data_IF_104192308805
#
_entry.id   IF_104192308805
#
_cell.length_a   1.000
_cell.length_b   1.000
_cell.length_c   1.000
_cell.angle_alpha   90.00
_cell.angle_beta   90.00
_cell.angle_gamma   90.00
#
_symmetry.space_group_name_H-M   'P 1'
#
loop_
_entity.id
_entity.type
_entity.pdbx_description
1 polymer ?
#
# COMPACT_ATOMS: atom_id res chain seq x y z
N UNK A 1 1.40 -5.73 -9.54
CA UNK A 1 1.53 -7.29 -9.79
C UNK A 1 0.00 -7.22 -10.38
N UNK A 2 -0.93 -7.16 -9.21
CA UNK A 2 -2.37 -7.70 -9.04
C UNK A 2 -2.84 -6.56 -10.41
N UNK A 3 -2.60 -5.92 -10.85
CA UNK A 3 -3.63 -4.85 -11.92
C UNK A 3 -2.78 -6.16 -13.08
N UNK A 4 -1.99 -6.82 -13.56
CA UNK A 4 -1.60 -7.18 -14.78
C UNK A 4 -2.24 -8.88 -14.86
N UNK A 5 -2.60 -9.48 -13.23
CA UNK A 5 -3.12 -10.33 -13.46
C UNK A 5 -4.74 -10.39 -13.74
N UNK A 6 -5.33 -9.27 -13.32
CA UNK A 6 -6.66 -9.32 -13.76
C UNK A 6 -6.37 -8.72 -15.13
N UNK A 7 -5.52 -8.12 -15.74
CA UNK A 7 -5.62 -7.61 -17.56
C UNK A 7 -5.98 -9.26 -18.04
N UNK A 8 -4.73 -9.73 -17.57
CA UNK A 8 -4.52 -10.88 -18.49
C UNK A 8 -5.63 -12.19 -18.25
N UNK A 9 -6.67 -12.11 -16.93
CA UNK A 9 -7.91 -12.80 -17.28
C UNK A 9 -8.76 -12.43 -17.68
N UNK A 10 -8.90 -10.89 -18.02
CA UNK A 10 -9.83 -10.44 -18.55
C UNK A 10 -9.49 -10.83 -19.97
N UNK A 11 -8.70 -10.80 -20.48
CA UNK A 11 -7.84 -10.82 -21.73
C UNK A 11 -8.57 -12.78 -22.42
N UNK A 12 -8.05 -13.50 -20.87
CA UNK A 12 -8.33 -14.84 -21.54
C UNK A 12 -10.14 -14.89 -21.28
N UNK A 13 -10.38 -14.67 -21.13
CA UNK A 13 -12.08 -14.35 -20.67
C UNK A 13 -12.66 -13.97 -22.46
N UNK A 14 -12.15 -12.82 -23.16
CA UNK A 14 -12.34 -12.55 -24.26
C UNK A 14 -12.09 -13.44 -25.60
N UNK A 15 -10.76 -14.43 -25.20
CA UNK A 15 -10.12 -15.06 -26.07
C UNK A 15 -9.41 -14.52 -27.05
N UNK A 16 -8.98 -13.28 -26.63
CA UNK A 16 -7.90 -12.54 -27.51
C UNK A 16 -6.40 -12.79 -27.40
N UNK A 17 -5.86 -13.69 -28.00
CA UNK A 17 -4.70 -13.85 -28.10
C UNK A 17 -3.34 -12.74 -28.11
N UNK A 18 -2.97 -12.28 -27.16
CA UNK A 18 -2.14 -11.48 -26.51
C UNK A 18 -0.92 -11.61 -27.16
N UNK A 19 -0.29 -11.05 -27.95
CA UNK A 19 1.17 -10.76 -28.18
C UNK A 19 1.90 -10.60 -27.71
N UNK A 20 3.30 -10.87 -27.67
CA UNK A 20 4.84 -10.90 -26.35
C UNK A 20 4.83 -9.16 -26.40
N UNK A 21 4.68 -8.47 -27.69
CA UNK A 21 5.04 -6.98 -27.54
C UNK A 21 3.94 -6.25 -26.13
N UNK A 22 2.83 -6.47 -26.51
CA UNK A 22 1.73 -6.24 -25.60
C UNK A 22 2.06 -6.08 -24.48
N UNK A 23 2.23 -7.37 -23.85
CA UNK A 23 2.61 -8.10 -22.82
C UNK A 23 3.68 -7.56 -22.19
N UNK A 24 4.60 -7.05 -22.74
CA UNK A 24 6.16 -6.59 -22.30
C UNK A 24 5.55 -4.79 -22.01
N UNK A 25 4.67 -4.30 -23.02
CA UNK A 25 4.53 -2.89 -22.82
C UNK A 25 3.62 -2.60 -21.69
N UNK A 26 2.61 -3.61 -21.46
CA UNK A 26 1.71 -4.15 -20.23
C UNK A 26 2.85 -3.98 -18.81
N UNK A 27 3.65 -4.64 -18.70
CA UNK A 27 4.90 -5.10 -17.80
C UNK A 27 5.02 -3.42 -17.18
N UNK A 28 5.67 -2.55 -18.33
CA UNK A 28 6.78 -1.88 -18.40
C UNK A 28 5.60 -0.65 -17.76
N UNK A 29 4.28 -0.39 -18.06
CA UNK A 29 3.30 0.49 -17.45
C UNK A 29 2.90 0.16 -15.98
N UNK A 30 2.72 -1.04 -15.89
CA UNK A 30 2.31 -1.93 -14.60
C UNK A 30 4.22 -1.77 -13.69
N UNK A 31 5.10 -1.49 -13.89
CA UNK A 31 5.88 -0.65 -13.08
C UNK A 31 5.94 0.56 -12.39
N UNK A 32 5.61 1.01 -13.89
CA UNK A 32 5.89 2.82 -14.01
C UNK A 32 4.37 3.23 -12.88
N UNK A 33 3.55 2.50 -12.97
CA UNK A 33 2.06 2.83 -12.19
C UNK A 33 2.08 2.29 -10.67
N UNK A 34 3.21 1.29 -10.24
CA UNK A 34 3.31 0.83 -9.24
C UNK A 34 4.32 1.71 -8.32
N UNK A 35 4.97 2.85 -8.77
CA UNK A 35 5.81 3.81 -8.20
C UNK A 35 4.82 4.90 -8.21
N UNK A 36 4.21 5.34 -8.76
CA UNK A 36 3.27 6.64 -9.51
C UNK A 36 2.29 6.61 -8.09
N UNK A 37 1.64 5.47 -7.60
CA UNK A 37 -0.02 5.89 -7.11
C UNK A 37 0.23 5.84 -5.35
N UNK A 38 -0.25 6.96 -4.79
CA UNK A 38 -0.59 7.21 -3.36
C UNK A 38 -1.52 6.59 -3.86
N UNK A 39 -1.93 5.31 -2.36
CA UNK A 39 -2.92 4.41 -2.25
C UNK A 39 -4.33 5.26 -1.83
N UNK A 40 -4.63 5.39 -3.12
CA UNK A 40 -5.86 5.91 -2.92
C UNK A 40 -6.93 4.98 -3.07
N UNK A 41 -7.97 4.49 -2.34
CA UNK A 41 -9.33 3.10 -2.12
C UNK A 41 -10.10 3.10 -3.29
N UNK A 42 -9.76 4.09 -4.95
CA UNK A 42 -10.70 3.86 -5.80
C UNK A 42 -10.02 4.07 -7.19
N UNK A 43 -8.57 4.04 -6.88
CA UNK A 43 -7.25 4.40 -7.69
C UNK A 43 -7.74 3.37 -9.12
N UNK A 44 -7.92 1.95 -8.44
CA UNK A 44 -7.38 0.49 -9.08
C UNK A 44 -7.94 0.76 -10.60
N UNK A 45 -9.23 0.96 -10.66
CA UNK A 45 -10.01 0.73 -11.93
C UNK A 45 -9.58 1.58 -13.16
N UNK A 46 -9.89 2.68 -12.57
CA UNK A 46 -8.61 3.74 -13.32
C UNK A 46 -7.02 3.08 -13.97
N UNK A 47 -6.54 2.56 -13.12
CA UNK A 47 -5.56 1.91 -13.69
C UNK A 47 -5.68 0.84 -14.72
N UNK A 48 -6.71 -0.27 -14.20
CA UNK A 48 -6.91 -0.87 -15.34
C UNK A 48 -7.37 -0.15 -16.63
N UNK A 49 -7.70 0.07 -16.37
CA UNK A 49 -8.45 0.91 -17.71
C UNK A 49 -7.50 1.52 -18.69
N UNK A 50 -6.19 2.05 -17.50
CA UNK A 50 -4.89 2.59 -18.43
C UNK A 50 -4.07 1.53 -19.38
N UNK A 51 -4.11 0.26 -18.50
CA UNK A 51 -3.32 -0.47 -18.85
C UNK A 51 -3.97 -1.28 -20.39
N UNK A 52 -5.89 -1.74 -20.36
CA UNK A 52 -6.26 -2.47 -21.24
C UNK A 52 -6.26 -0.96 -22.67
N UNK A 53 -6.51 0.39 -22.22
CA UNK A 53 -6.28 1.36 -23.38
C UNK A 53 -4.55 1.40 -24.07
N UNK A 54 -3.87 0.83 -22.94
CA UNK A 54 -2.30 0.37 -23.28
C UNK A 54 -2.45 -0.72 -24.42
N UNK A 55 -3.62 -1.80 -24.19
CA UNK A 55 -3.47 -3.03 -24.99
C UNK A 55 -4.04 -2.77 -26.33
N UNK A 56 -4.94 -1.76 -26.44
CA UNK A 56 -5.98 -1.46 -27.80
C UNK A 56 -6.84 -2.25 -27.34
N UNK A 57 -7.53 -2.97 -26.10
CA UNK A 57 -9.04 -3.56 -25.87
C UNK A 57 -9.75 -3.13 -25.65
N UNK A 58 -10.81 -3.02 -26.76
CA UNK A 58 -12.18 -2.17 -26.16
C UNK A 58 -13.13 -2.66 -24.86
N UNK A 59 -13.05 -1.66 -23.65
CA UNK A 59 -13.41 -1.73 -22.51
C UNK A 59 -15.18 -1.89 -23.06
N UNK A 60 -15.50 -3.04 -23.27
CA UNK A 60 -16.81 -3.19 -23.41
C UNK A 60 -17.55 -3.11 -22.40
N UNK A 61 -19.13 -2.54 -22.38
CA UNK A 61 -19.99 -2.76 -21.20
C UNK A 61 -20.17 -3.49 -20.28
N UNK A 62 -19.72 -4.54 -20.84
CA UNK A 62 -20.09 -6.00 -19.66
C UNK A 62 -18.67 -6.67 -19.11
N UNK A 63 -17.47 -5.75 -19.81
CA UNK A 63 -15.66 -5.82 -19.44
C UNK A 63 -16.27 -4.65 -17.69
N UNK A 64 -16.60 -3.77 -17.71
CA UNK A 64 -16.78 -2.43 -16.98
C UNK A 64 -17.63 -3.34 -15.69
N UNK A 65 -18.49 -3.84 -15.31
CA UNK A 65 -19.55 -4.66 -14.82
C UNK A 65 -18.83 -5.84 -14.11
N UNK A 66 -18.04 -6.35 -15.01
CA UNK A 66 -17.20 -7.63 -14.29
C UNK A 66 -16.35 -7.06 -13.33
N UNK A 67 -15.54 -5.88 -13.97
CA UNK A 67 -14.48 -5.38 -13.28
C UNK A 67 -14.89 -4.60 -11.81
N UNK A 68 -15.88 -4.32 -11.87
CA UNK A 68 -16.89 -3.48 -10.81
C UNK A 68 -16.51 -4.40 -9.65
N UNK A 69 -16.91 -5.18 -10.28
CA UNK A 69 -17.69 -6.71 -9.11
C UNK A 69 -16.18 -7.25 -8.77
N UNK A 70 -15.31 -7.10 -8.86
CA UNK A 70 -14.07 -7.53 -8.74
C UNK A 70 -12.89 -6.57 -7.88
N UNK A 71 -13.23 -5.05 -8.58
CA UNK A 71 -12.42 -4.24 -7.84
C UNK A 71 -12.63 -4.06 -6.46
N UNK A 72 -13.95 -4.58 -5.74
CA UNK A 72 -14.35 -4.70 -4.72
C UNK A 72 -13.68 -5.37 -3.36
N UNK A 73 -13.22 -6.69 -4.36
CA UNK A 73 -12.27 -7.62 -3.62
C UNK A 73 -10.83 -7.00 -3.55
N UNK A 74 -10.34 -6.93 -4.64
CA UNK A 74 -9.34 -6.31 -5.16
C UNK A 74 -8.26 -5.30 -3.98
N UNK A 75 -9.52 -4.35 -3.63
CA UNK A 75 -9.43 -3.25 -2.74
C UNK A 75 -9.05 -3.94 -1.59
N UNK A 76 -9.67 -4.79 -0.94
CA UNK A 76 -9.59 -5.83 0.80
C UNK A 76 -8.50 -5.87 0.55
N UNK A 77 -7.72 -7.21 -0.73
CA UNK A 77 -6.40 -7.47 -0.85
C UNK A 77 -5.35 -6.98 -1.10
N UNK A 78 -5.52 -5.84 -1.33
CA UNK A 78 -4.90 -4.67 -1.21
C UNK A 78 -4.48 -4.42 -0.11
N UNK A 79 -5.38 -3.72 0.86
CA UNK A 79 -5.05 -2.98 2.16
C UNK A 79 -4.60 -4.24 3.14
N UNK A 80 -5.45 -5.40 3.01
CA UNK A 80 -4.91 -6.61 3.51
C UNK A 80 -3.28 -6.73 3.51
N UNK A 81 -2.71 -6.58 2.02
CA UNK A 81 -1.45 -6.94 1.87
C UNK A 81 -0.19 -6.03 2.60
N UNK A 82 -0.81 -4.75 2.03
CA UNK A 82 -0.22 -3.81 3.12
C UNK A 82 0.03 -3.71 4.08
N UNK A 83 -1.05 -4.37 5.24
CA UNK A 83 -1.18 -4.42 6.48
C UNK A 83 -0.20 -5.40 7.04
N UNK A 84 -0.24 -6.45 6.15
CA UNK A 84 0.63 -7.49 6.75
C UNK A 84 2.05 -6.84 6.44
N UNK A 85 2.18 -6.68 5.52
CA UNK A 85 3.83 -5.91 5.10
C UNK A 85 4.55 -4.93 6.55
N UNK A 86 3.16 -4.11 7.05
CA UNK A 86 3.71 -3.19 8.27
C UNK A 86 3.70 -4.74 9.19
N UNK A 87 2.75 -5.18 9.87
CA UNK A 87 3.22 -5.86 10.58
C UNK A 87 4.21 -7.19 10.86
N UNK A 88 4.55 -7.48 9.75
CA UNK A 88 5.91 -7.85 9.46
C UNK A 88 7.03 -7.36 9.66
N UNK A 89 7.17 -6.00 9.50
CA UNK A 89 7.88 -4.93 10.12
C UNK A 89 8.25 -4.89 11.18
N UNK A 90 7.05 -4.58 12.08
CA UNK A 90 7.05 -4.47 13.33
C UNK A 90 7.53 -5.84 14.38
N UNK A 91 7.51 -6.97 13.48
CA UNK A 91 7.33 -8.09 13.97
C UNK A 91 9.51 -7.85 13.63
N UNK A 92 9.51 -7.85 12.77
CA UNK A 92 11.17 -8.14 12.37
C UNK A 92 12.13 -6.72 13.11
N UNK A 93 11.65 -5.78 13.62
CA UNK A 93 12.15 -4.35 14.26
C UNK A 93 12.21 -4.65 15.52
N UNK A 94 10.85 -5.73 15.98
CA UNK A 94 10.88 -5.83 17.44
C UNK A 94 12.15 -7.19 18.20
N UNK A 95 12.13 -7.97 17.12
CA UNK A 95 13.25 -9.04 17.06
C UNK A 95 14.85 -8.36 16.87
N UNK A 96 14.75 -7.26 15.84
CA UNK A 96 16.33 -6.25 15.67
C UNK A 96 16.55 -5.54 16.32
N UNK A 97 15.53 -5.10 17.22
CA UNK A 97 15.86 -3.35 18.22
C UNK A 97 15.78 -4.20 19.89
N UNK A 98 15.61 -5.80 20.13
CA UNK A 98 15.46 -6.28 21.23
C UNK A 98 16.55 -5.37 22.27
N UNK A 99 17.94 -5.61 21.89
CA UNK A 99 19.02 -5.36 22.48
C UNK A 99 18.84 -3.30 23.07
N UNK A 100 18.68 -2.79 22.47
CA UNK A 100 18.08 -1.33 22.07
C UNK A 100 16.97 -1.16 23.45
N UNK A 101 15.83 -2.14 23.00
CA UNK A 101 14.73 -1.83 24.32
C UNK A 101 15.26 -2.31 25.53
N UNK A 102 15.91 -3.61 25.49
CA UNK A 102 16.75 -4.03 26.72
C UNK A 102 17.52 -2.59 27.55
N UNK A 103 18.39 -1.81 26.89
CA UNK A 103 19.35 -0.96 27.13
C UNK A 103 18.41 0.05 27.66
N UNK A 104 16.93 0.44 27.18
CA UNK A 104 15.80 1.66 27.44
C UNK A 104 14.73 1.42 28.59
N UNK A 105 15.10 0.02 28.50
CA UNK A 105 13.95 -0.21 30.22
C UNK A 105 15.18 -0.41 31.67
N UNK A 106 16.09 -0.35 31.45
CA UNK A 106 17.13 0.56 32.46
C UNK A 106 17.09 1.85 33.01
N UNK A 107 15.74 2.42 32.16
CA UNK A 107 15.55 4.03 32.50
C UNK A 107 14.41 3.86 33.14
N UNK A 108 14.62 4.03 35.11
CA UNK A 108 13.50 4.14 35.21
C UNK A 108 12.21 5.32 34.84
N UNK A 109 11.35 5.25 34.82
CA UNK A 109 10.72 6.17 34.22
C UNK A 109 10.40 7.73 35.50
N UNK A 110 11.42 8.30 35.22
CA UNK A 110 11.82 9.65 35.41
C UNK A 110 11.01 10.83 34.54
N UNK A 111 9.76 10.62 34.32
CA UNK A 111 9.15 11.98 33.46
C UNK A 111 7.72 12.05 34.06
N UNK A 112 8.16 13.02 35.68
CA UNK A 112 6.82 13.24 36.51
C UNK A 112 7.36 13.72 37.09
N UNK A 113 8.39 14.37 37.03
CA UNK A 113 9.60 15.92 38.05
C UNK A 113 9.75 17.07 37.24
N UNK A 114 9.03 17.77 36.23
CA UNK A 114 9.42 18.63 35.33
C UNK A 114 8.25 19.76 35.07
N UNK A 115 6.78 19.34 36.01
CA UNK A 115 5.89 20.37 36.10
C UNK A 115 5.81 20.78 37.77
N UNK A 116 6.37 20.60 39.10
CA UNK A 116 6.32 20.41 39.93
C UNK A 116 7.22 21.80 40.09
N UNK A 117 8.30 21.93 39.71
CA UNK A 117 9.34 23.08 40.57
C UNK A 117 9.21 24.19 39.94
N UNK A 118 8.83 24.84 39.22
CA UNK A 118 8.70 26.26 38.67
C UNK A 118 7.33 27.16 39.66
N UNK A 119 7.38 26.87 40.88
CA UNK A 119 6.82 27.40 42.11
C UNK A 119 7.36 27.50 43.06
N UNK A 120 8.87 27.21 43.53
CA UNK A 120 9.63 27.61 44.51
C UNK A 120 10.59 29.04 43.97
N UNK A 121 10.73 29.32 42.77
CA UNK A 121 11.98 30.41 42.71
C UNK A 121 11.50 31.77 41.84
N UNK A 122 10.00 32.00 42.23
CA UNK A 122 9.27 32.88 42.08
C UNK A 122 9.07 34.42 43.17
N UNK A 123 9.29 33.40 44.15
CA UNK A 123 9.19 34.16 45.77
C UNK A 123 10.26 35.12 46.39
N UNK A 124 11.41 34.97 45.66
CA UNK A 124 12.45 35.28 46.32
C UNK A 124 13.52 36.86 45.69
N UNK A 125 12.64 37.15 44.76
CA UNK A 125 13.83 38.70 43.92
C UNK A 125 12.24 39.36 43.92
N UNK A 126 11.75 39.60 45.20
CA UNK A 126 11.40 41.52 45.96
C UNK A 126 12.89 42.13 46.47
#
# INVERSE_FOLDING_TARGET
MFIMIAAMSITQSYGVTIGAGEVAIASLLIILLSLSLADIPSGSLVLLVIVCSAMEIPISDETIGLLFTVDWLLDRVRAASNILSHGFACAVVERVCRKQLETSSDQPSTTTQDLGNCNENAAAAV
#
